data_IF_718552586949
#
_entry.id   IF_718552586949
#
_cell.length_a   1.000
_cell.length_b   1.000
_cell.length_c   1.000
_cell.angle_alpha   90.00
_cell.angle_beta   90.00
_cell.angle_gamma   90.00
#
_symmetry.space_group_name_H-M   'P 1'
#
loop_
_entity.id
_entity.type
_entity.pdbx_description
1 polymer ?
#
# COMPACT_ATOMS: atom_id res chain seq x y z
N UNK A 1 19.15 -10.59 -8.64
CA UNK A 1 18.77 -10.42 -9.94
C UNK A 1 17.37 -10.46 -10.11
N UNK A 2 17.67 -11.42 -11.49
CA UNK A 2 16.48 -12.01 -12.54
C UNK A 2 15.17 -12.61 -11.82
N UNK A 3 15.60 -13.75 -10.96
CA UNK A 3 14.82 -14.61 -10.12
C UNK A 3 13.85 -13.03 -9.33
N UNK A 4 14.27 -12.59 -8.67
CA UNK A 4 13.56 -11.88 -7.90
C UNK A 4 12.66 -10.77 -8.72
N UNK A 5 13.03 -10.23 -9.80
CA UNK A 5 11.94 -9.45 -10.91
C UNK A 5 11.58 -10.31 -11.08
N UNK A 6 11.66 -11.53 -12.26
CA UNK A 6 10.60 -12.22 -12.66
C UNK A 6 9.81 -12.68 -11.47
N UNK A 7 9.91 -12.73 -10.19
CA UNK A 7 8.96 -13.30 -9.18
C UNK A 7 7.62 -12.20 -9.22
N UNK A 8 8.55 -10.81 -8.85
CA UNK A 8 7.67 -9.80 -8.65
C UNK A 8 6.78 -9.47 -9.93
N UNK A 9 6.69 -9.64 -11.49
CA UNK A 9 6.28 -9.62 -11.99
C UNK A 9 5.14 -10.50 -12.26
N UNK A 10 5.51 -11.71 -11.97
CA UNK A 10 4.52 -12.89 -11.92
C UNK A 10 3.26 -12.58 -10.94
N UNK A 11 3.71 -12.36 -9.56
CA UNK A 11 2.92 -12.03 -8.77
C UNK A 11 2.49 -10.60 -9.15
N UNK A 12 2.44 -9.86 -9.80
CA UNK A 12 1.77 -8.27 -9.97
C UNK A 12 0.81 -8.92 -11.03
N UNK A 13 1.11 -9.56 -11.74
CA UNK A 13 -0.34 -10.31 -13.32
C UNK A 13 -1.23 -10.79 -12.73
N UNK A 14 -0.74 -11.97 -11.43
CA UNK A 14 -1.50 -13.51 -10.80
C UNK A 14 -2.52 -12.06 -10.05
N UNK A 15 -1.90 -10.96 -9.20
CA UNK A 15 -2.66 -9.98 -8.67
C UNK A 15 -4.24 -9.39 -9.89
N UNK A 16 -3.61 -8.96 -10.80
CA UNK A 16 -4.19 -8.58 -11.84
C UNK A 16 -4.90 -9.09 -12.25
N UNK A 17 -4.99 -10.40 -12.92
CA UNK A 17 -5.57 -11.11 -13.10
C UNK A 17 -7.00 -11.74 -12.67
N UNK A 18 -6.26 -11.63 -11.29
CA UNK A 18 -7.31 -12.11 -10.24
C UNK A 18 -8.35 -11.26 -9.49
N UNK A 19 -8.13 -9.93 -9.64
CA UNK A 19 -8.71 -8.76 -9.50
C UNK A 19 -9.61 -8.41 -10.80
N UNK A 20 -9.51 -9.08 -12.25
CA UNK A 20 -10.57 -8.96 -13.61
C UNK A 20 -11.74 -10.26 -13.29
N UNK A 21 -10.88 -11.27 -13.06
CA UNK A 21 -11.41 -12.43 -13.57
C UNK A 21 -12.05 -12.96 -12.08
N UNK A 22 -11.57 -13.01 -10.83
CA UNK A 22 -11.90 -14.14 -10.36
C UNK A 22 -11.79 -13.39 -8.66
N UNK A 23 -12.13 -11.91 -8.71
CA UNK A 23 -12.34 -11.04 -7.06
C UNK A 23 -13.89 -12.20 -6.49
N UNK A 24 -14.47 -12.47 -6.60
CA UNK A 24 -15.38 -13.37 -6.26
C UNK A 24 -15.04 -14.59 -5.51
N UNK A 25 -13.80 -14.93 -5.97
CA UNK A 25 -13.50 -16.66 -5.46
C UNK A 25 -12.59 -16.15 -4.15
N UNK A 26 -12.85 -16.03 -2.75
CA UNK A 26 -12.14 -15.95 -1.78
C UNK A 26 -11.22 -16.62 -1.52
N UNK A 27 -11.11 -17.81 -1.78
CA UNK A 27 -9.48 -18.05 -1.77
C UNK A 27 -8.53 -17.97 -2.50
N UNK A 28 -8.77 -17.74 -4.12
CA UNK A 28 -7.77 -17.19 -4.93
C UNK A 28 -7.60 -15.87 -4.34
N UNK A 29 -8.58 -15.01 -3.98
CA UNK A 29 -7.82 -13.42 -3.00
C UNK A 29 -7.13 -13.86 -2.10
N UNK A 30 -7.52 -14.52 -1.40
CA UNK A 30 -6.23 -15.01 0.24
C UNK A 30 -4.98 -15.77 -0.03
N UNK A 31 -5.00 -16.53 -1.60
CA UNK A 31 -4.05 -17.30 -2.00
C UNK A 31 -2.84 -15.79 -2.59
N UNK A 32 -3.75 -15.07 -3.50
CA UNK A 32 -2.95 -14.16 -3.96
C UNK A 32 -2.48 -12.59 -2.67
N UNK A 33 -2.86 -12.42 -1.66
CA UNK A 33 -2.45 -11.59 -0.66
C UNK A 33 -1.34 -12.54 0.36
N UNK A 34 -1.05 -13.84 0.30
CA UNK A 34 -0.18 -14.68 1.38
C UNK A 34 1.16 -14.50 0.53
N UNK A 35 0.91 -15.11 -1.23
CA UNK A 35 1.70 -14.56 -2.23
C UNK A 35 2.63 -12.79 -2.26
N UNK A 36 1.60 -11.97 -1.97
CA UNK A 36 2.05 -10.64 -1.65
C UNK A 36 2.86 -10.53 -0.80
N UNK A 37 2.01 -10.74 0.68
CA UNK A 37 3.06 -10.86 1.87
C UNK A 37 4.28 -11.59 1.72
N UNK A 38 4.58 -13.22 1.47
CA UNK A 38 5.67 -13.44 1.25
C UNK A 38 6.64 -12.92 0.09
N UNK A 39 6.18 -12.77 -0.92
CA UNK A 39 7.23 -12.61 -2.12
C UNK A 39 7.45 -10.92 -2.05
N UNK A 40 6.88 -10.18 -2.41
CA UNK A 40 6.96 -8.71 -2.21
C UNK A 40 7.24 -8.23 -0.94
N UNK A 41 6.58 -8.50 -0.07
CA UNK A 41 6.93 -8.51 1.24
C UNK A 41 8.47 -8.69 1.74
N UNK A 42 8.13 -10.00 2.26
CA UNK A 42 9.52 -10.76 3.00
C UNK A 42 10.60 -10.81 1.99
N UNK A 43 10.58 -11.17 0.75
CA UNK A 43 11.27 -11.65 -0.19
C UNK A 43 11.92 -10.76 -1.23
N UNK A 44 11.28 -9.84 -1.75
CA UNK A 44 11.79 -8.97 -2.68
C UNK A 44 11.71 -8.07 -1.91
N UNK A 45 11.27 -7.60 -1.17
CA UNK A 45 10.76 -6.16 -0.40
C UNK A 45 10.65 -5.03 -1.73
N UNK A 46 9.69 -5.25 -2.27
CA UNK A 46 9.49 -4.63 -3.19
C UNK A 46 8.01 -3.99 -2.78
N UNK A 47 8.14 -2.81 -2.40
CA UNK A 47 7.06 -1.59 -2.64
C UNK A 47 6.83 -0.22 -2.51
N UNK A 48 5.98 -0.28 -3.02
CA UNK A 48 6.00 1.86 -3.46
C UNK A 48 5.96 2.27 -1.91
N UNK A 49 7.24 2.97 -1.69
CA UNK A 49 6.69 3.90 -0.39
C UNK A 49 7.36 5.71 -0.77
N UNK A 50 6.97 6.24 -0.05
CA UNK A 50 7.51 7.59 -0.60
C UNK A 50 8.86 8.29 -0.18
N UNK A 51 9.36 7.14 0.41
CA UNK A 51 10.87 7.01 0.91
C UNK A 51 11.51 6.74 -1.30
N UNK A 52 11.36 5.99 -1.88
CA UNK A 52 11.19 5.26 -2.80
C UNK A 52 10.86 6.35 -3.89
N UNK A 53 9.69 7.25 -3.89
CA UNK A 53 9.31 8.00 -4.71
C UNK A 53 10.85 9.50 -4.57
N UNK A 54 11.04 9.40 -3.47
CA UNK A 54 11.79 10.49 -3.34
C UNK A 54 13.21 10.10 -3.71
N UNK A 55 13.78 9.28 -3.74
CA UNK A 55 14.70 8.68 -4.22
C UNK A 55 15.26 8.79 -5.52
N UNK A 56 13.70 8.36 -6.28
CA UNK A 56 13.42 8.76 -7.89
C UNK A 56 13.58 10.07 -8.17
N UNK A 57 13.38 10.93 -7.17
CA UNK A 57 13.26 12.62 -8.13
C UNK A 57 14.37 13.05 -7.20
N UNK A 58 15.52 12.68 -6.66
CA UNK A 58 16.63 12.83 -6.00
C UNK A 58 17.50 12.76 -6.73
N UNK A 59 17.86 11.06 -6.88
CA UNK A 59 18.78 10.78 -7.77
C UNK A 59 18.52 10.27 -9.25
N UNK A 60 17.38 10.52 -9.53
CA UNK A 60 17.14 9.89 -10.67
C UNK A 60 16.89 8.29 -10.74
N UNK A 61 16.33 7.79 -12.31
CA UNK A 61 15.62 6.40 -12.47
C UNK A 61 16.84 5.52 -12.70
N UNK A 62 17.75 5.17 -11.88
CA UNK A 62 18.76 3.70 -12.57
C UNK A 62 17.60 2.57 -13.20
N UNK A 63 17.97 2.49 -14.64
CA UNK A 63 16.72 1.65 -15.07
C UNK A 63 17.20 0.22 -14.92
N UNK A 64 17.97 0.16 -14.16
CA UNK A 64 18.05 -1.57 -14.16
C UNK A 64 17.50 -1.99 -12.87
N UNK A 65 17.76 -0.98 -11.33
CA UNK A 65 17.23 -1.25 -10.26
C UNK A 65 15.39 -1.17 -9.91
N UNK A 66 15.29 -0.22 -11.11
CA UNK A 66 14.19 0.83 -10.91
C UNK A 66 12.82 0.17 -11.40
N UNK A 67 13.26 -0.66 -12.75
CA UNK A 67 12.32 -1.38 -13.44
C UNK A 67 11.06 -1.86 -12.79
N UNK A 68 11.47 -2.56 -11.91
CA UNK A 68 10.39 -3.05 -10.93
C UNK A 68 9.11 -2.28 -10.10
N UNK A 69 9.59 -1.82 -9.67
CA UNK A 69 9.27 -0.43 -8.69
C UNK A 69 8.74 0.77 -9.87
N UNK A 70 8.75 1.02 -11.33
CA UNK A 70 8.26 2.08 -11.94
C UNK A 70 7.01 0.80 -12.59
N UNK A 71 7.15 -0.22 -12.73
CA UNK A 71 6.33 -1.41 -13.12
C UNK A 71 5.08 -1.34 -12.27
N UNK A 72 5.42 -1.71 -11.02
CA UNK A 72 4.51 -1.17 -9.77
C UNK A 72 3.97 0.01 -9.96
N UNK A 73 4.54 1.13 -9.91
CA UNK A 73 3.61 2.42 -10.27
C UNK A 73 3.03 2.34 -11.21
N UNK A 74 3.23 2.25 -12.33
CA UNK A 74 2.43 2.36 -13.63
C UNK A 74 1.23 1.44 -13.24
N UNK A 75 1.42 0.03 -12.73
CA UNK A 75 -0.30 -0.82 -12.75
C UNK A 75 -0.74 0.38 -11.72
N UNK A 76 -0.14 0.25 -10.61
CA UNK A 76 -0.92 1.30 -9.31
C UNK A 76 -1.66 2.46 -9.91
N UNK A 77 -1.30 3.37 -10.59
CA UNK A 77 -1.77 4.41 -11.62
C UNK A 77 -3.05 3.81 -12.46
N UNK A 78 -2.86 3.08 -13.45
CA UNK A 78 -3.40 2.53 -14.45
C UNK A 78 -4.78 1.52 -13.75
N UNK A 79 -4.64 0.89 -13.04
CA UNK A 79 -5.68 0.14 -12.39
C UNK A 79 -6.86 0.88 -11.89
N UNK A 80 -6.83 2.21 -11.09
CA UNK A 80 -7.96 2.75 -11.07
C UNK A 80 -8.83 3.47 -12.05
N UNK A 81 -8.67 3.87 -13.28
CA UNK A 81 -8.63 4.16 -14.48
C UNK A 81 -9.24 3.25 -15.66
N UNK A 82 -8.92 1.76 -14.90
CA UNK A 82 -9.46 0.71 -15.38
C UNK A 82 -10.77 0.35 -14.42
N UNK A 83 -11.17 0.85 -13.88
CA UNK A 83 -12.25 1.08 -12.52
C UNK A 83 -12.23 0.08 -11.67
N UNK A 84 -11.16 0.11 -11.38
CA UNK A 84 -10.58 -0.58 -10.04
C UNK A 84 -10.08 -0.06 -9.36
N UNK A 85 -10.53 0.85 -8.25
CA UNK A 85 -10.24 2.12 -7.14
C UNK A 85 -9.75 0.91 -5.89
N UNK A 86 -8.38 1.57 -5.37
CA UNK A 86 -7.49 1.31 -4.57
C UNK A 86 -7.10 -0.75 -5.02
N UNK A 87 -6.82 -1.13 -6.23
CA UNK A 87 -6.04 -2.20 -6.58
C UNK A 87 -5.01 -2.41 -5.75
N UNK A 88 -4.03 -1.43 -5.62
CA UNK A 88 -2.44 -1.36 -4.97
C UNK A 88 -2.78 -2.38 -3.90
N UNK A 89 -3.53 -1.61 -3.01
CA UNK A 89 -4.14 -1.35 -2.12
C UNK A 89 -4.54 -3.09 -1.22
N UNK A 90 -5.33 -3.35 -2.32
CA UNK A 90 -6.07 -4.29 -1.99
C UNK A 90 -4.99 -6.08 -2.67
N UNK A 91 -4.29 -6.38 -3.84
CA UNK A 91 -3.28 -6.76 -4.51
C UNK A 91 -2.53 -6.17 -4.42
N UNK A 92 -1.22 -5.48 -4.40
CA UNK A 92 -0.25 -5.23 -4.52
C UNK A 92 0.56 -5.33 -3.30
N UNK A 93 0.13 -4.20 -2.26
CA UNK A 93 0.50 -3.80 -1.37
C UNK A 93 0.66 -4.67 -0.24
N UNK A 94 1.83 -5.19 0.44
CA UNK A 94 2.17 -6.35 1.57
C UNK A 94 1.59 -5.83 2.69
N UNK A 95 1.64 -4.54 3.04
CA UNK A 95 0.84 -4.25 4.23
C UNK A 95 -0.96 -4.49 3.99
N UNK A 96 -0.98 -3.83 3.11
CA UNK A 96 -2.49 -3.68 2.94
C UNK A 96 -3.15 -5.50 2.57
N UNK A 97 -2.27 -5.80 2.17
CA UNK A 97 -2.52 -7.62 2.02
C UNK A 97 -2.87 -8.29 3.49
N UNK A 98 -1.52 -7.99 4.30
CA UNK A 98 -1.62 -8.50 5.65
C UNK A 98 -2.68 -8.05 6.42
N UNK A 99 -2.85 -6.85 6.63
CA UNK A 99 -3.64 -6.40 7.42
C UNK A 99 -5.06 -6.93 6.85
N UNK A 100 -5.49 -7.08 5.26
CA UNK A 100 -6.78 -8.23 4.66
C UNK A 100 -7.02 -9.30 4.97
N UNK A 101 -5.53 -9.85 5.14
CA UNK A 101 -5.75 -11.19 5.64
C UNK A 101 -6.02 -11.71 7.27
N UNK A 102 -5.24 -10.65 8.19
CA UNK A 102 -6.02 -10.56 9.57
C UNK A 102 -7.53 -10.01 9.75
N UNK A 103 -7.83 -9.09 9.46
CA UNK A 103 -9.10 -9.01 8.81
C UNK A 103 -10.32 -9.99 8.55
N UNK A 104 -9.62 -10.92 7.68
CA UNK A 104 -10.56 -12.45 7.75
C UNK A 104 -10.91 -13.47 9.10
N UNK A 105 -9.73 -12.85 9.88
CA UNK A 105 -10.20 -13.72 11.02
C UNK A 105 -11.18 -13.54 11.83
N UNK A 106 -11.50 -14.36 12.96
CA UNK A 106 -13.05 -14.69 13.18
C UNK A 106 -13.26 -13.55 14.25
N UNK A 107 -12.54 -12.38 14.54
CA UNK A 107 -12.29 -11.17 15.78
C UNK A 107 -14.00 -10.39 15.76
N UNK A 108 -14.54 -10.22 17.10
CA UNK A 108 -15.20 -9.10 16.89
C UNK A 108 -15.02 -7.82 16.10
N UNK A 109 -15.21 -7.60 14.71
CA UNK A 109 -15.06 -5.97 14.02
C UNK A 109 -16.31 -5.22 14.61
N UNK A 110 -14.99 -4.13 14.82
CA UNK A 110 -15.86 -2.69 14.90
C UNK A 110 -16.32 -1.73 13.79
N UNK A 111 -17.41 -2.07 13.73
CA UNK A 111 -18.43 -1.29 12.25
C UNK A 111 -17.82 0.35 12.17
N UNK A 112 -16.92 1.12 12.08
CA UNK A 112 -16.44 2.14 11.44
C UNK A 112 -18.29 2.97 10.56
N UNK A 113 -18.36 3.95 11.57
CA UNK A 113 -19.72 4.40 11.00
C UNK A 113 -19.16 5.22 9.68
N UNK A 114 -20.00 5.99 9.12
CA UNK A 114 -19.75 7.14 7.93
C UNK A 114 -19.21 8.58 8.63
N UNK A 115 -19.71 8.98 9.88
CA UNK A 115 -18.69 10.04 10.35
C UNK A 115 -17.13 9.51 10.89
N UNK A 116 -17.44 8.40 10.99
CA UNK A 116 -15.60 8.29 11.87
C UNK A 116 -14.95 7.58 10.47
N UNK A 117 -15.43 7.13 9.28
CA UNK A 117 -14.83 7.00 7.96
C UNK A 117 -14.12 8.44 7.45
N UNK A 118 -15.23 9.38 7.35
CA UNK A 118 -15.10 10.82 6.83
C UNK A 118 -13.94 11.54 7.67
N UNK A 119 -13.70 11.28 8.94
CA UNK A 119 -12.85 11.90 9.81
C UNK A 119 -11.46 11.24 9.49
N UNK A 120 -11.61 10.13 9.03
CA UNK A 120 -10.10 9.76 8.65
C UNK A 120 -9.59 9.86 7.79
N UNK A 121 -10.32 9.66 6.53
CA UNK A 121 -10.64 10.34 5.39
C UNK A 121 -9.50 11.68 5.11
N UNK A 122 -10.44 12.80 6.16
CA UNK A 122 -9.75 14.41 6.44
C UNK A 122 -8.06 14.10 6.80
N UNK A 123 -8.44 13.23 8.26
CA UNK A 123 -7.13 13.34 8.81
C UNK A 123 -5.92 12.59 8.12
N UNK A 124 -6.27 11.58 7.01
CA UNK A 124 -5.35 11.46 5.91
C UNK A 124 -4.84 12.34 4.91
N UNK A 125 -5.72 13.23 4.71
CA UNK A 125 -5.61 14.53 3.93
C UNK A 125 -4.30 15.12 4.50
N UNK A 126 -5.10 15.89 5.31
CA UNK A 126 -4.32 16.46 6.46
C UNK A 126 -2.77 16.49 6.79
N UNK A 127 -2.58 14.68 6.91
CA UNK A 127 -1.55 14.35 7.52
C UNK A 127 -0.18 14.22 6.07
N UNK A 128 -0.83 13.63 4.83
CA UNK A 128 -0.20 13.77 3.94
C UNK A 128 0.18 15.35 3.06
N UNK A 129 -0.68 16.21 3.16
CA UNK A 129 -0.14 17.67 3.11
C UNK A 129 0.17 18.01 3.66
N UNK A 130 0.87 17.98 4.98
CA UNK A 130 1.96 18.53 6.32
C UNK A 130 3.08 17.56 5.83
N UNK A 131 3.10 16.05 5.07
CA UNK A 131 4.13 15.57 4.88
C UNK A 131 4.77 16.14 4.00
N UNK A 132 3.97 16.66 3.09
CA UNK A 132 4.56 16.90 1.51
C UNK A 132 5.28 18.33 2.04
N UNK A 133 4.26 19.42 3.10
CA UNK A 133 5.16 20.61 3.19
C UNK A 133 6.56 20.27 3.84
N UNK A 134 6.23 19.73 4.82
CA UNK A 134 7.46 19.09 5.38
C UNK A 134 8.30 18.61 4.45
N UNK A 135 8.68 17.60 3.70
CA UNK A 135 9.57 17.55 2.68
C UNK A 135 10.11 18.26 1.84
N UNK A 136 8.96 19.68 1.60
CA UNK A 136 9.45 20.56 0.77
C UNK A 136 10.57 21.51 1.80
N UNK A 137 9.67 21.76 2.83
CA UNK A 137 11.07 22.21 4.12
C UNK A 137 11.81 21.50 4.42
N UNK A 138 12.44 20.23 3.81
CA UNK A 138 13.36 19.44 4.03
C UNK A 138 13.48 18.87 5.85
N UNK A 139 12.71 19.10 6.52
CA UNK A 139 12.41 18.76 7.89
C UNK A 139 11.93 17.41 8.13
N UNK A 140 11.00 16.77 7.14
CA UNK A 140 10.05 15.43 7.26
C UNK A 140 11.38 14.41 6.55
N UNK A 141 12.32 14.23 6.22
CA UNK A 141 13.33 13.34 5.84
C UNK A 141 13.27 12.17 6.68
N UNK A 142 13.42 12.38 8.32
CA UNK A 142 13.58 11.69 8.89
C UNK A 142 12.47 10.91 9.29
N UNK A 143 10.84 12.01 9.37
CA UNK A 143 9.71 10.88 9.49
C UNK A 143 9.19 9.93 8.18
N UNK A 144 9.88 10.15 7.00
CA UNK A 144 9.94 9.16 6.07
C UNK A 144 10.45 7.86 6.50
N UNK A 145 11.63 7.69 7.26
CA UNK A 145 12.08 6.19 7.50
C UNK A 145 11.44 5.72 8.55
N UNK A 146 9.98 6.70 9.57
CA UNK A 146 9.18 5.48 10.32
C UNK A 146 8.06 5.29 9.49
N UNK A 147 8.26 4.87 8.16
CA UNK A 147 7.07 4.47 7.32
C UNK A 147 6.92 2.80 8.14
N UNK A 148 6.02 1.96 8.11
CA UNK A 148 5.66 0.62 8.61
C UNK A 148 6.13 -0.33 7.58
N UNK A 149 6.11 0.07 6.41
CA UNK A 149 6.72 -0.66 4.91
C UNK A 149 8.32 -1.08 5.21
N UNK A 150 8.96 -0.41 5.84
CA UNK A 150 10.31 -0.37 6.20
C UNK A 150 10.45 -1.88 7.18
N UNK A 151 9.27 -2.33 7.90
CA UNK A 151 9.09 -3.31 8.95
C UNK A 151 9.17 -4.89 7.92
N UNK A 152 9.13 -4.26 6.67
CA UNK A 152 9.01 -5.54 6.25
C UNK A 152 10.58 -5.99 5.64
N UNK A 153 11.71 -5.31 5.65
CA UNK A 153 13.04 -5.18 5.39
C UNK A 153 13.68 -5.55 6.86
N UNK A 154 13.39 -6.75 7.67
CA UNK A 154 14.49 -7.07 8.58
C UNK A 154 15.45 -6.54 9.13
N UNK A 155 16.17 -6.45 8.11
CA UNK A 155 17.73 -6.05 8.14
C UNK A 155 17.71 -4.89 8.41
N UNK A 156 17.07 -3.90 8.19
CA UNK A 156 17.24 -2.64 8.13
C UNK A 156 16.49 -1.57 8.91
N UNK A 157 15.12 -2.12 9.33
CA UNK A 157 14.00 -1.89 10.15
C UNK A 157 14.34 -1.69 11.69
N UNK A 158 14.35 -0.22 12.01
CA UNK A 158 14.40 0.12 13.34
C UNK A 158 13.52 -0.84 14.05
N UNK A 159 13.23 -1.49 15.65
CA UNK A 159 12.79 -2.02 16.40
C UNK A 159 11.12 -1.50 17.02
N UNK A 160 11.34 0.22 16.95
CA UNK A 160 10.21 0.82 17.25
C UNK A 160 9.49 0.62 15.69
N UNK A 161 9.74 0.20 14.72
CA UNK A 161 8.69 0.31 13.34
C UNK A 161 8.69 -1.03 13.36
N UNK A 162 8.94 -2.13 13.76
CA UNK A 162 8.53 -3.45 13.83
C UNK A 162 7.49 -3.55 14.68
N UNK A 163 7.55 -2.63 15.92
CA UNK A 163 6.51 -2.63 17.39
C UNK A 163 5.57 -1.96 16.35
N UNK A 164 5.78 -0.77 15.80
CA UNK A 164 4.57 -0.26 15.17
C UNK A 164 3.98 -0.84 14.19
N UNK A 165 4.23 -1.58 13.26
CA UNK A 165 3.91 -2.68 12.45
C UNK A 165 3.11 -3.76 13.18
N UNK A 166 3.65 -4.43 14.30
CA UNK A 166 2.95 -5.11 15.03
C UNK A 166 1.63 -4.97 15.15
N UNK A 167 1.36 -3.54 15.95
CA UNK A 167 0.40 -3.00 16.87
C UNK A 167 -0.11 -2.96 15.33
N UNK A 168 0.08 -2.07 14.34
CA UNK A 168 -0.81 -2.19 13.11
C UNK A 168 -1.60 -3.09 12.82
N UNK A 169 -1.01 -4.47 12.79
CA UNK A 169 -1.49 -5.91 12.38
C UNK A 169 -2.50 -5.99 13.51
N UNK A 170 -2.25 -6.22 14.62
CA UNK A 170 -3.20 -6.27 15.31
C UNK A 170 -4.55 -5.72 15.75
N UNK A 171 -4.17 -4.31 15.90
CA UNK A 171 -5.62 -3.63 15.36
C UNK A 171 -6.24 -3.41 13.91
N UNK A 172 -5.64 -4.18 12.97
CA UNK A 172 -6.46 -4.48 12.19
C UNK A 172 -7.42 -5.97 11.91
N UNK A 173 -7.20 -6.49 13.07
CA UNK A 173 -7.93 -7.95 13.71
C UNK A 173 -9.33 -7.63 13.71
N UNK A 174 -9.48 -6.41 14.38
CA UNK A 174 -10.57 -5.92 14.97
C UNK A 174 -11.38 -4.38 13.87
N UNK A 175 -10.33 -3.69 13.78
CA UNK A 175 -10.31 -2.79 12.07
C UNK A 175 -9.97 -3.12 10.89
N UNK A 176 -10.57 -3.42 10.13
CA UNK A 176 -10.10 -4.51 8.79
C UNK A 176 -9.30 -2.78 8.00
N UNK A 177 -7.97 -2.61 7.92
CA UNK A 177 -7.17 -1.72 6.81
C UNK A 177 -7.07 -0.76 7.69
N UNK A 178 -7.27 -0.51 9.13
CA UNK A 178 -7.08 0.45 9.53
C UNK A 178 -5.84 1.83 9.10
N UNK A 179 -4.91 1.77 8.96
CA UNK A 179 -3.55 1.89 8.62
C UNK A 179 -4.09 2.54 7.23
N UNK A 180 -4.21 1.58 6.30
CA UNK A 180 -5.01 1.76 4.77
C UNK A 180 -5.64 3.22 4.68
N UNK A 181 -6.24 3.33 5.65
CA UNK A 181 -7.75 4.17 5.56
C UNK A 181 -7.70 5.45 6.35
N UNK A 182 -6.74 5.65 7.57
CA UNK A 182 -6.54 6.39 8.14
C UNK A 182 -4.97 7.51 8.23
N UNK A 183 -4.34 6.40 7.88
CA UNK A 183 -2.63 7.01 8.02
C UNK A 183 -2.09 7.08 7.00
N UNK A 184 -2.13 6.14 5.88
CA UNK A 184 -1.17 5.85 4.42
C UNK A 184 -1.24 6.74 3.60
N UNK A 185 -0.33 7.48 3.54
CA UNK A 185 0.38 8.60 2.93
C UNK A 185 0.18 8.27 1.28
N UNK A 186 0.89 7.50 0.51
CA UNK A 186 0.69 6.83 -0.45
C UNK A 186 -0.86 6.08 -0.62
N UNK A 187 -1.63 5.22 0.11
CA UNK A 187 -3.09 5.37 -0.11
C UNK A 187 -3.85 6.54 -0.67
N UNK A 188 -3.18 7.91 0.09
CA UNK A 188 -3.84 9.47 -0.32
C UNK A 188 -3.65 9.53 -1.78
N UNK A 189 -2.31 9.91 -2.10
CA UNK A 189 -2.00 10.21 -3.38
C UNK A 189 -2.32 9.15 -4.21
N UNK A 190 -2.87 8.20 -4.35
CA UNK A 190 -3.70 6.77 -4.94
C UNK A 190 -5.35 7.84 -4.61
N UNK A 191 -5.39 7.65 -3.89
CA UNK A 191 -6.99 8.40 -3.82
C UNK A 191 -7.18 9.85 -4.92
N UNK A 192 -6.32 10.83 -5.12
CA UNK A 192 -6.23 12.09 -5.32
C UNK A 192 -6.17 11.59 -6.85
N UNK A 193 -5.43 10.72 -6.73
CA UNK A 193 -5.28 10.39 -8.79
C UNK A 193 -6.50 9.42 -9.36
N UNK A 194 -7.55 8.68 -7.87
CA UNK A 194 -8.41 8.47 -8.27
C UNK A 194 -9.40 9.32 -8.58
N UNK A 195 -9.66 10.85 -7.77
CA UNK A 195 -10.52 11.35 -7.23
C UNK A 195 -11.10 12.43 -8.65
N UNK A 196 -10.14 12.09 -9.71
CA UNK A 196 -10.98 13.33 -10.89
C UNK A 196 -11.86 12.46 -11.66
N UNK A 197 -11.96 11.25 -11.67
CA UNK A 197 -13.11 10.72 -12.43
C UNK A 197 -13.99 10.19 -11.57
N UNK A 198 -13.93 9.36 -10.22
CA UNK A 198 -15.12 9.57 -9.35
C UNK A 198 -16.39 9.87 -9.48
N UNK A 199 -16.39 11.63 -8.92
CA UNK A 199 -16.94 12.64 -9.17
C UNK A 199 -17.65 12.31 -10.04
N UNK A 200 -17.08 12.32 -11.31
CA UNK A 200 -18.27 12.43 -12.87
C UNK A 200 -19.09 11.30 -13.20
N UNK A 201 -19.14 10.20 -12.26
CA UNK A 201 -20.01 9.34 -12.37
C UNK A 201 -21.25 9.53 -11.72
N UNK A 202 -21.05 10.28 -10.71
CA UNK A 202 -22.09 10.71 -9.30
C UNK A 202 -23.65 11.82 -9.66
N UNK A 203 -23.20 12.48 -11.47
CA UNK A 203 -24.30 13.48 -11.42
C UNK A 203 -24.69 12.34 -12.93
#
# INVERSE_FOLDING_TARGET
GWIRTAAVFATLLLGVVVSFRFRRVRWLTTVVRLLNVGVLGFWCGQFLSLTQLRDWVAHGLDPVVSLAGLVLLLVALLMPFLGRPHHYCHFVCPLGSAQALLGQLPFPKIRVGQKTALFFSRLRLVLFAALMVGLWAGVAVDILDLEPFSAFQFRVAAPVVMILCGVILFISCFVPRLWCRALCPLGELLTLAEGSRFKRKKN
#
